data_IF_475936202586
#
_entry.id   IF_475936202586
#
_cell.length_a   1.000
_cell.length_b   1.000
_cell.length_c   1.000
_cell.angle_alpha   90.00
_cell.angle_beta   90.00
_cell.angle_gamma   90.00
#
_symmetry.space_group_name_H-M   'P 1'
#
loop_
_entity.id
_entity.type
_entity.pdbx_description
1 polymer ?
#
# COMPACT_ATOMS: atom_id res chain seq x y z
N UNK A 1 -11.70 25.90 2.87
CA UNK A 1 -12.31 24.68 2.30
C UNK A 1 -13.17 24.21 3.19
N UNK A 2 -14.09 23.17 2.37
CA UNK A 2 -14.95 22.50 3.48
C UNK A 2 -14.53 21.36 4.51
N UNK A 3 -15.12 21.02 5.42
CA UNK A 3 -14.34 20.19 6.15
C UNK A 3 -14.47 19.21 5.74
N UNK A 4 -15.64 18.28 4.86
CA UNK A 4 -15.28 16.83 4.14
C UNK A 4 -14.33 17.19 2.96
N UNK A 5 -13.81 18.15 2.71
CA UNK A 5 -12.77 17.88 0.97
C UNK A 5 -11.79 17.75 1.78
N UNK A 6 -11.41 18.99 3.37
CA UNK A 6 -10.02 18.50 4.35
C UNK A 6 -9.45 17.27 4.74
N UNK A 7 -11.02 16.30 5.45
CA UNK A 7 -11.05 15.40 5.88
C UNK A 7 -10.66 14.53 4.44
N UNK A 8 -11.19 14.48 3.70
CA UNK A 8 -10.52 13.65 2.25
C UNK A 8 -9.23 14.06 1.77
N UNK A 9 -8.96 14.84 1.48
CA UNK A 9 -7.36 15.51 1.37
C UNK A 9 -6.24 14.71 2.30
N UNK A 10 -6.59 14.61 3.61
CA UNK A 10 -6.09 14.25 4.75
C UNK A 10 -5.90 12.90 4.91
N UNK A 11 -6.96 12.18 4.82
CA UNK A 11 -7.33 10.90 4.65
C UNK A 11 -6.25 10.33 2.85
N UNK A 12 -6.13 10.36 1.91
CA UNK A 12 -5.76 10.91 0.52
C UNK A 12 -4.29 10.72 0.85
N UNK A 13 -3.84 11.68 1.77
CA UNK A 13 -2.48 11.95 2.45
C UNK A 13 -1.95 10.71 3.07
N UNK A 14 -2.62 10.28 3.92
CA UNK A 14 -2.14 9.34 5.14
C UNK A 14 -2.79 7.58 4.64
N UNK A 15 -3.34 7.88 3.32
CA UNK A 15 -3.38 6.57 2.92
C UNK A 15 -3.10 4.83 3.31
N UNK A 16 -1.89 5.43 3.44
CA UNK A 16 -0.76 3.69 3.68
C UNK A 16 -1.03 3.73 5.58
N UNK A 17 -1.48 4.50 5.95
CA UNK A 17 -2.12 4.42 7.54
C UNK A 17 -2.93 2.81 8.15
N UNK A 18 -2.81 1.98 8.73
CA UNK A 18 -3.48 1.10 9.68
C UNK A 18 -4.89 1.24 9.70
N UNK A 19 -5.93 0.22 9.77
CA UNK A 19 -7.33 1.00 10.34
C UNK A 19 -6.98 1.45 11.94
N UNK A 20 -6.41 0.86 12.47
CA UNK A 20 -5.89 1.31 14.13
C UNK A 20 -5.30 3.06 14.14
N UNK A 21 -4.51 3.01 12.76
CA UNK A 21 -3.95 4.47 13.00
C UNK A 21 -5.11 5.44 12.49
N UNK A 22 -5.46 4.72 11.33
CA UNK A 22 -6.88 5.68 10.95
C UNK A 22 -8.10 6.01 12.01
N UNK A 23 -8.47 5.03 12.73
CA UNK A 23 -9.23 5.27 13.87
C UNK A 23 -8.83 6.47 14.66
N UNK A 24 -7.53 6.54 14.78
CA UNK A 24 -7.11 7.27 15.97
C UNK A 24 -6.47 8.63 14.83
N UNK A 25 -6.80 8.60 13.89
CA UNK A 25 -6.73 10.12 12.96
C UNK A 25 -7.79 10.46 12.87
N UNK A 26 -8.91 9.91 13.00
CA UNK A 26 -9.94 10.49 12.65
C UNK A 26 -10.42 10.76 14.30
N UNK A 27 -10.78 10.08 15.25
CA UNK A 27 -10.88 10.85 16.95
C UNK A 27 -9.96 12.37 17.36
N UNK A 28 -8.70 12.50 16.51
CA UNK A 28 -7.37 13.81 16.26
C UNK A 28 -7.79 14.78 15.99
N UNK A 29 -8.84 14.59 14.73
CA UNK A 29 -9.27 15.47 14.02
C UNK A 29 -10.43 16.34 14.63
N UNK A 30 -11.44 15.27 14.64
CA UNK A 30 -12.57 15.89 15.87
C UNK A 30 -12.11 16.61 17.18
N UNK A 31 -11.34 16.12 17.98
CA UNK A 31 -10.50 16.36 18.99
C UNK A 31 -10.16 18.14 18.80
N UNK A 32 -9.39 17.94 18.04
CA UNK A 32 -8.27 19.79 17.04
C UNK A 32 -9.43 20.42 17.00
N UNK A 33 -10.88 20.19 16.22
CA UNK A 33 -11.80 20.63 15.37
C UNK A 33 -12.79 21.46 16.41
N UNK A 34 -12.31 20.91 17.63
CA UNK A 34 -13.69 21.08 18.50
C UNK A 34 -13.08 22.80 19.08
N UNK A 35 -11.32 22.43 19.27
CA UNK A 35 -10.13 23.64 19.80
C UNK A 35 -10.37 24.81 19.01
N UNK A 36 -11.08 24.77 17.49
CA UNK A 36 -11.07 25.35 16.56
C UNK A 36 -9.44 26.12 16.22
N UNK A 37 -8.52 25.04 16.17
CA UNK A 37 -6.97 25.56 16.04
C UNK A 37 -6.65 24.65 14.78
N UNK A 38 -6.97 24.23 14.30
CA UNK A 38 -7.39 23.73 12.41
C UNK A 38 -7.59 24.33 11.49
N UNK A 39 -5.91 24.75 10.73
CA UNK A 39 -5.95 25.81 9.83
C UNK A 39 -6.48 24.54 8.44
N UNK A 40 -8.06 24.74 8.18
CA UNK A 40 -8.13 23.60 6.69
C UNK A 40 -7.87 24.14 5.59
N UNK A 41 -7.10 24.72 5.22
CA UNK A 41 -6.56 25.48 3.79
C UNK A 41 -5.19 24.53 4.06
N UNK A 42 -4.63 23.99 5.19
CA UNK A 42 -3.19 23.43 5.11
C UNK A 42 -3.43 21.95 5.54
N UNK A 43 -3.91 21.02 4.67
CA UNK A 43 -3.98 19.54 4.86
C UNK A 43 -2.92 18.91 4.67
N UNK A 44 -2.04 19.29 3.85
CA UNK A 44 -0.56 18.83 4.08
C UNK A 44 0.61 18.92 5.46
N UNK A 45 0.29 19.93 5.97
CA UNK A 45 0.78 20.48 7.07
C UNK A 45 0.33 19.60 8.51
N UNK A 46 -0.97 19.75 8.65
CA UNK A 46 -1.74 19.14 9.31
C UNK A 46 -1.31 17.64 9.44
N UNK A 47 -1.30 17.38 8.20
CA UNK A 47 -0.73 15.41 8.36
C UNK A 47 0.80 15.36 8.53
N UNK A 48 1.78 16.02 7.96
CA UNK A 48 2.84 15.96 8.47
C UNK A 48 3.11 15.73 10.08
N UNK A 49 2.55 16.83 10.62
CA UNK A 49 2.54 17.41 11.78
C UNK A 49 1.96 16.05 12.93
N UNK A 50 0.81 15.47 12.40
CA UNK A 50 0.10 14.29 12.92
C UNK A 50 1.50 13.29 13.07
N UNK A 51 2.09 12.55 11.37
CA UNK A 51 2.67 11.92 11.96
C UNK A 51 4.46 11.92 12.30
N UNK A 52 4.56 13.58 12.82
CA UNK A 52 5.30 13.30 13.20
C UNK A 52 5.45 13.37 14.94
N UNK A 53 3.90 13.41 15.53
CA UNK A 53 3.62 13.38 16.94
C UNK A 53 3.13 12.36 17.30
N UNK A 54 3.03 11.45 16.53
CA UNK A 54 1.71 10.02 16.77
C UNK A 54 2.73 8.44 16.34
N UNK A 55 3.11 9.04 15.12
CA UNK A 55 3.67 7.84 14.56
C UNK A 55 5.04 7.70 14.45
N UNK A 56 5.99 8.74 14.23
CA UNK A 56 7.27 8.50 13.72
C UNK A 56 8.32 8.80 15.07
N UNK A 57 7.70 8.66 16.43
CA UNK A 57 8.31 9.07 17.69
C UNK A 57 9.84 8.73 17.96
N UNK A 58 10.79 10.11 17.57
CA UNK A 58 11.93 10.42 17.86
C UNK A 58 12.93 9.06 18.03
N UNK A 59 13.03 8.10 17.22
CA UNK A 59 13.88 6.62 16.87
C UNK A 59 15.17 7.01 15.94
N UNK A 60 16.33 7.73 16.68
CA UNK A 60 17.52 7.72 15.72
C UNK A 60 17.89 6.56 15.46
N UNK A 61 18.11 6.51 13.14
CA UNK A 61 18.13 5.81 12.52
C UNK A 61 19.60 6.36 11.65
N UNK A 62 20.32 5.15 11.92
CA UNK A 62 21.66 5.80 11.07
C UNK A 62 21.10 5.38 9.19
N UNK A 63 22.00 6.17 8.25
CA UNK A 63 21.66 6.56 7.33
C UNK A 63 21.99 5.20 6.22
N UNK A 64 22.49 4.18 6.73
CA UNK A 64 22.64 2.82 5.96
C UNK A 64 21.63 1.88 6.17
N UNK A 65 20.87 1.99 6.92
CA UNK A 65 19.42 1.15 6.93
C UNK A 65 18.66 1.54 5.60
N UNK A 66 18.59 2.89 4.91
CA UNK A 66 17.65 3.24 3.54
C UNK A 66 18.22 2.95 2.53
N UNK A 67 19.51 2.40 2.18
CA UNK A 67 19.84 2.11 1.00
C UNK A 67 19.44 0.43 0.58
N UNK A 68 19.72 -0.37 2.10
CA UNK A 68 19.47 -1.87 2.43
C UNK A 68 17.99 -1.38 1.96
N UNK A 69 16.86 -0.76 2.67
CA UNK A 69 15.13 -0.39 2.62
C UNK A 69 14.63 -0.35 0.73
N UNK A 70 15.86 0.71 0.46
CA UNK A 70 15.37 0.80 -1.28
C UNK A 70 15.58 -0.49 -2.07
N UNK A 71 16.79 -1.40 -1.87
CA UNK A 71 17.42 -2.31 -2.60
C UNK A 71 16.21 -3.55 -2.70
N UNK A 72 15.47 -3.73 -1.19
CA UNK A 72 14.80 -4.66 -0.39
C UNK A 72 13.35 -4.41 -0.99
N UNK A 73 12.94 -2.69 -1.22
CA UNK A 73 11.60 -2.88 -1.50
C UNK A 73 11.99 -2.79 -3.59
N UNK A 74 12.72 -2.74 -4.09
CA UNK A 74 13.24 -3.49 -5.54
C UNK A 74 12.58 -4.60 -5.96
N UNK A 75 13.55 -5.32 -4.81
CA UNK A 75 13.33 -6.68 -5.14
C UNK A 75 11.71 -7.24 -4.89
N UNK A 76 11.59 -6.52 -3.49
CA UNK A 76 10.18 -7.46 -3.31
C UNK A 76 9.00 -6.81 -4.22
N UNK A 77 9.18 -5.72 -4.58
CA UNK A 77 8.54 -5.02 -6.14
C UNK A 77 8.52 -5.95 -7.65
N UNK A 78 9.45 -6.41 -7.50
CA UNK A 78 10.28 -7.43 -8.56
C UNK A 78 9.27 -8.48 -8.46
N UNK A 79 9.56 -9.04 -7.32
CA UNK A 79 8.72 -10.46 -7.19
C UNK A 79 7.29 -10.59 -6.94
N UNK A 80 6.70 -9.32 -6.82
CA UNK A 80 5.15 -9.50 -6.21
C UNK A 80 4.78 -8.91 -8.07
N UNK A 81 5.39 -8.25 -8.80
CA UNK A 81 5.21 -8.41 -10.36
C UNK A 81 4.91 -9.06 -11.06
N UNK A 82 6.22 -10.30 -10.49
CA UNK A 82 6.65 -11.24 -10.71
C UNK A 82 5.36 -12.23 -11.07
N UNK A 83 4.61 -12.46 -9.84
CA UNK A 83 3.70 -13.23 -9.40
C UNK A 83 2.42 -12.89 -10.00
N UNK A 84 2.09 -11.82 -10.03
CA UNK A 84 1.11 -11.01 -10.75
C UNK A 84 0.80 -11.49 -12.63
N UNK A 85 1.83 -11.00 -12.79
CA UNK A 85 2.42 -11.51 -14.44
C UNK A 85 2.99 -13.43 -14.74
N UNK A 86 2.47 -14.22 -13.76
CA UNK A 86 2.50 -15.81 -13.69
C UNK A 86 1.26 -15.49 -13.82
N UNK A 87 0.41 -15.12 -12.99
CA UNK A 87 -1.19 -15.12 -12.80
C UNK A 87 -2.01 -15.15 -14.26
N UNK A 88 -1.09 -13.44 -14.76
CA UNK A 88 -1.93 -13.18 -16.43
C UNK A 88 -1.04 -14.10 -17.46
N UNK A 89 0.18 -15.02 -17.21
CA UNK A 89 0.50 -15.72 -18.27
C UNK A 89 0.00 -16.91 -18.20
N UNK A 90 -0.26 -17.45 -17.54
CA UNK A 90 -0.76 -18.78 -16.60
C UNK A 90 -2.53 -18.78 -17.31
N UNK A 91 -3.05 -17.68 -16.77
CA UNK A 91 -4.35 -17.27 -17.30
C UNK A 91 -4.57 -17.60 -19.17
N UNK A 92 -3.54 -16.74 -19.53
CA UNK A 92 -3.27 -16.87 -20.85
C UNK A 92 -3.18 -17.78 -21.54
N UNK A 93 -2.33 -18.90 -20.78
CA UNK A 93 -1.65 -20.11 -21.39
C UNK A 93 -2.86 -21.63 -21.66
N UNK A 94 -3.52 -21.37 -20.48
CA UNK A 94 -4.40 -22.23 -20.12
C UNK A 94 -6.03 -21.63 -21.12
N UNK A 95 -6.51 -20.60 -21.43
CA UNK A 95 -7.34 -20.36 -22.60
C UNK A 95 -6.83 -20.44 -23.59
N UNK A 96 -5.60 -20.42 -24.03
CA UNK A 96 -5.14 -20.88 -25.38
C UNK A 96 -4.79 -22.48 -25.53
N UNK A 97 -4.69 -23.22 -24.43
CA UNK A 97 -4.77 -24.51 -24.47
C UNK A 97 -6.23 -25.48 -24.79
N UNK A 98 -7.42 -24.36 -23.84
CA UNK A 98 -8.77 -24.03 -24.37
C UNK A 98 -8.74 -24.85 -25.87
N UNK A 99 -8.76 -23.68 -26.31
CA UNK A 99 -9.32 -23.21 -27.69
C UNK A 99 -8.52 -24.15 -28.45
N UNK A 100 -7.14 -23.60 -28.75
CA UNK A 100 -6.19 -25.35 -29.87
C UNK A 100 -5.80 -26.19 -28.39
N UNK A 101 -6.18 -27.36 -28.58
CA UNK A 101 -5.91 -28.48 -27.60
C UNK A 101 -5.17 -29.06 -28.09
N UNK A 102 -3.55 -28.44 -27.53
CA UNK A 102 -2.42 -29.36 -28.29
C UNK A 102 -2.28 -30.86 -27.25
N UNK A 103 -2.70 -30.32 -25.66
CA UNK A 103 -2.32 -31.27 -24.56
C UNK A 103 -3.99 -31.39 -24.25
N UNK A 104 -4.16 -32.94 -24.13
CA UNK A 104 -4.92 -34.21 -23.42
C UNK A 104 -5.23 -33.38 -21.98
N UNK A 105 -5.51 -31.95 -21.63
CA UNK A 105 -6.16 -31.90 -20.79
C UNK A 105 -7.57 -31.86 -20.31
N UNK A 106 -8.44 -32.42 -18.95
CA UNK A 106 -9.72 -32.32 -18.83
C UNK A 106 -9.99 -30.97 -18.21
N UNK A 107 -11.30 -30.78 -18.50
CA UNK A 107 -11.97 -29.28 -18.59
C UNK A 107 -11.97 -28.87 -17.12
N UNK A 108 -11.95 -30.32 -16.54
CA UNK A 108 -11.90 -29.70 -14.36
C UNK A 108 -10.25 -29.33 -14.35
N UNK A 109 -9.44 -29.43 -14.78
CA UNK A 109 -7.67 -29.38 -14.79
C UNK A 109 -7.84 -27.47 -15.19
N UNK A 110 -8.33 -27.39 -16.43
CA UNK A 110 -7.95 -25.91 -17.05
C UNK A 110 -9.26 -25.01 -16.07
N UNK A 111 -10.02 -25.43 -16.06
CA UNK A 111 -10.85 -24.60 -14.88
C UNK A 111 -10.57 -24.35 -13.24
N UNK A 112 -9.61 -24.95 -12.98
CA UNK A 112 -9.21 -25.37 -12.01
C UNK A 112 -7.93 -24.45 -11.70
N UNK A 113 -7.48 -24.47 -12.63
CA UNK A 113 -5.74 -23.64 -12.94
C UNK A 113 -6.31 -22.00 -13.05
N UNK A 114 -7.10 -22.05 -13.93
CA UNK A 114 -8.01 -20.82 -14.14
C UNK A 114 -8.30 -19.95 -12.63
N UNK A 115 -8.96 -20.73 -11.93
CA UNK A 115 -9.36 -20.60 -10.91
C UNK A 115 -8.24 -19.62 -9.75
N UNK A 116 -7.33 -20.70 -10.07
CA UNK A 116 -5.56 -20.44 -9.34
C UNK A 116 -5.20 -19.64 -9.48
N UNK A 117 -5.15 -19.46 -11.12
CA UNK A 117 -4.34 -17.84 -11.80
C UNK A 117 -4.44 -16.41 -11.04
N UNK A 118 -6.38 -16.43 -11.39
CA UNK A 118 -7.07 -15.27 -10.64
C UNK A 118 -6.93 -15.15 -9.25
N UNK A 119 -7.21 -15.96 -7.94
CA UNK A 119 -7.05 -16.02 -7.23
C UNK A 119 -5.21 -15.22 -6.68
N UNK A 120 -4.20 -15.89 -7.67
CA UNK A 120 -2.83 -15.60 -7.82
C UNK A 120 -2.75 -14.21 -7.79
N UNK A 121 -3.08 -13.49 -8.88
CA UNK A 121 -2.92 -12.14 -9.13
C UNK A 121 -4.07 -11.17 -8.10
N UNK A 122 -5.25 -11.50 -8.13
CA UNK A 122 -6.50 -11.05 -6.65
C UNK A 122 -5.14 -10.55 -5.48
N UNK A 123 -4.49 -12.06 -4.89
CA UNK A 123 -3.59 -12.28 -3.42
C UNK A 123 -2.70 -11.10 -3.71
N UNK A 124 -1.56 -11.16 -5.18
CA UNK A 124 -0.77 -9.77 -5.64
C UNK A 124 -1.05 -8.83 -5.59
N UNK A 125 -1.91 -8.62 -6.43
CA UNK A 125 -2.37 -7.04 -6.00
C UNK A 125 -2.64 -6.30 -4.41
N UNK A 126 -3.09 -6.79 -3.94
CA UNK A 126 -3.44 -7.18 -2.43
C UNK A 126 -1.70 -7.19 -1.55
N UNK A 127 -1.12 -7.63 -1.53
CA UNK A 127 0.38 -7.61 -0.85
C UNK A 127 0.90 -6.50 -1.67
N UNK A 128 0.80 -6.29 -3.06
CA UNK A 128 1.24 -4.91 -3.61
C UNK A 128 0.56 -3.94 -2.64
N UNK A 129 -0.45 -3.64 -2.58
CA UNK A 129 -1.24 -2.24 -2.11
C UNK A 129 -0.56 -2.25 -0.57
N UNK A 130 -0.63 -3.61 0.58
CA UNK A 130 0.14 -3.50 1.60
C UNK A 130 1.51 -3.43 1.61
N UNK A 131 2.42 -3.72 0.66
CA UNK A 131 3.86 -3.70 0.85
C UNK A 131 4.19 -2.21 0.52
N UNK A 132 3.20 -1.74 -0.41
CA UNK A 132 3.33 -0.26 -0.61
C UNK A 132 3.51 0.94 0.49
N UNK A 133 2.54 0.05 1.11
CA UNK A 133 1.84 1.05 2.75
C UNK A 133 3.10 1.12 3.75
N UNK A 134 3.55 -0.48 4.02
CA UNK A 134 4.83 -0.29 4.58
C UNK A 134 6.05 0.38 3.89
N UNK A 135 6.46 0.33 3.13
CA UNK A 135 7.60 1.14 2.59
C UNK A 135 7.20 2.44 2.41
N UNK A 136 6.15 3.14 2.08
CA UNK A 136 5.55 4.39 2.45
C UNK A 136 6.31 4.84 3.66
N UNK A 137 5.33 4.19 4.88
CA UNK A 137 5.67 4.29 6.20
C UNK A 137 7.09 4.15 6.69
N UNK A 138 8.23 3.80 6.01
CA UNK A 138 9.60 3.48 6.69
C UNK A 138 9.98 4.91 5.82
N UNK A 139 9.67 5.19 4.78
CA UNK A 139 10.74 6.41 3.68
C UNK A 139 10.00 7.61 4.78
N UNK A 140 8.87 8.16 4.87
CA UNK A 140 8.36 8.73 5.74
C UNK A 140 9.09 8.77 7.13
N UNK A 141 9.18 8.28 7.88
CA UNK A 141 9.88 7.75 9.10
C UNK A 141 11.28 8.19 9.12
N UNK A 142 12.05 7.95 7.80
CA UNK A 142 13.35 8.55 7.16
C UNK A 142 13.35 9.68 6.87
N UNK A 143 12.24 10.02 5.92
CA UNK A 143 12.41 11.59 5.67
C UNK A 143 12.70 12.59 6.62
N UNK A 144 11.62 12.28 7.69
CA UNK A 144 10.77 13.08 8.91
C UNK A 144 12.38 13.08 9.87
N UNK A 145 13.30 11.79 10.06
CA UNK A 145 14.77 11.81 10.93
C UNK A 145 15.56 12.24 10.58
N UNK A 146 15.82 12.45 9.06
CA UNK A 146 16.73 12.85 8.59
C UNK A 146 17.47 14.87 9.06
N UNK A 147 17.57 15.22 9.90
CA UNK A 147 18.45 16.46 10.72
C UNK A 147 19.31 16.85 9.18
#
# INVERSE_FOLDING_TARGET
>A
MSKNEFIKRVNKQLWFLNAKEKNALNKYIDSVDQNKSIDTNKPIRFSNEYLKKFIFNHKKKSTSHVFVLLICMVLAYAFLLGLFILGLVASLAIVHAYINPNIDLSVFVILTVLIVAIIIMIASLYAIKHTTALFTKKLLEYKFNKR
#
